data_IF_745348578796
#
_entry.id   IF_745348578796
#
_cell.length_a   1.000
_cell.length_b   1.000
_cell.length_c   1.000
_cell.angle_alpha   90.00
_cell.angle_beta   90.00
_cell.angle_gamma   90.00
#
_symmetry.space_group_name_H-M   'P 1'
#
loop_
_entity.id
_entity.type
_entity.pdbx_description
1 polymer ?
#
# COMPACT_ATOMS: atom_id res chain seq x y z
N UNK A 1 9.40 24.10 -7.73
CA UNK A 1 9.16 22.49 -7.38
C UNK A 1 10.39 21.88 -7.65
N UNK A 2 10.67 21.17 -6.54
CA UNK A 2 12.69 20.22 -6.95
C UNK A 2 11.73 18.52 -7.22
N UNK A 3 13.10 17.71 -7.77
CA UNK A 3 12.39 16.39 -8.46
C UNK A 3 12.57 15.90 -7.19
N UNK A 4 11.39 15.02 -7.09
CA UNK A 4 11.91 14.00 -5.52
C UNK A 4 12.60 13.14 -5.30
N UNK A 5 13.92 12.68 -6.35
CA UNK A 5 14.38 11.59 -6.67
C UNK A 5 16.01 12.48 -6.61
N UNK A 6 16.23 13.86 -6.95
CA UNK A 6 17.66 14.17 -6.92
C UNK A 6 17.77 15.98 -6.67
N UNK A 7 16.71 16.33 -6.17
CA UNK A 7 16.31 17.94 -5.68
C UNK A 7 16.72 19.14 -6.75
N UNK A 8 16.88 18.19 -7.77
CA UNK A 8 17.61 19.45 -9.59
C UNK A 8 16.06 19.93 -9.53
N UNK A 9 16.10 21.35 -10.30
CA UNK A 9 14.61 21.47 -10.90
C UNK A 9 14.19 21.03 -11.77
N UNK A 10 12.50 21.08 -11.65
CA UNK A 10 11.63 20.13 -12.58
C UNK A 10 11.85 20.76 -13.96
N UNK A 11 11.37 20.09 -15.03
CA UNK A 11 11.62 20.26 -16.54
C UNK A 11 9.85 20.19 -16.98
N UNK A 12 8.87 20.46 -17.87
CA UNK A 12 7.48 20.49 -17.97
C UNK A 12 7.31 19.46 -18.60
N UNK A 13 7.90 19.08 -18.93
CA UNK A 13 8.15 17.32 -20.43
C UNK A 13 8.16 16.17 -18.80
N UNK A 14 8.95 16.48 -17.71
CA UNK A 14 8.99 15.23 -17.15
C UNK A 14 8.26 15.66 -15.76
N UNK A 15 7.58 16.53 -15.35
CA UNK A 15 7.22 16.88 -14.10
C UNK A 15 5.89 15.87 -13.30
N UNK A 16 6.68 15.18 -12.20
CA UNK A 16 7.51 16.02 -11.09
C UNK A 16 8.95 15.72 -11.16
N UNK A 17 9.79 15.50 -12.24
CA UNK A 17 10.63 15.27 -11.86
C UNK A 17 11.95 16.05 -13.03
N UNK A 18 13.02 15.84 -12.86
CA UNK A 18 14.24 16.85 -13.79
C UNK A 18 14.35 15.81 -15.20
N UNK A 19 14.37 14.63 -15.08
CA UNK A 19 14.77 13.78 -16.50
C UNK A 19 13.86 12.28 -16.84
N UNK A 20 13.93 11.78 -17.58
CA UNK A 20 13.13 10.42 -17.86
C UNK A 20 14.23 9.30 -16.68
N UNK A 21 15.07 9.95 -16.89
CA UNK A 21 16.13 8.83 -15.89
C UNK A 21 15.37 8.53 -14.59
N UNK A 22 15.12 9.98 -13.58
CA UNK A 22 14.68 10.40 -12.32
C UNK A 22 13.53 9.49 -12.77
N UNK A 23 12.33 9.34 -13.56
CA UNK A 23 10.99 8.75 -13.44
C UNK A 23 11.10 7.39 -13.33
N UNK A 24 11.95 6.70 -14.45
CA UNK A 24 12.48 5.37 -14.30
C UNK A 24 13.01 5.01 -13.02
N UNK A 25 13.91 6.06 -12.35
CA UNK A 25 14.30 5.65 -11.09
C UNK A 25 12.90 5.27 -9.95
N UNK A 26 12.30 6.03 -9.98
CA UNK A 26 10.52 6.23 -8.84
C UNK A 26 9.84 5.37 -9.39
N UNK A 27 9.58 4.54 -10.54
CA UNK A 27 8.88 3.36 -11.05
C UNK A 27 9.63 2.01 -10.56
N UNK A 28 11.02 2.35 -10.55
CA UNK A 28 11.74 1.21 -9.86
C UNK A 28 11.61 0.94 -8.58
N UNK A 29 11.73 2.36 -7.71
CA UNK A 29 11.06 2.22 -6.25
C UNK A 29 9.98 1.32 -5.78
N UNK A 30 9.10 1.78 -6.93
CA UNK A 30 7.62 1.29 -6.68
C UNK A 30 7.46 -0.25 -6.97
N UNK A 31 8.24 -0.62 -8.20
CA UNK A 31 8.06 -2.10 -8.30
C UNK A 31 8.81 -3.20 -7.23
N UNK A 32 9.62 -2.19 -6.50
CA UNK A 32 10.59 -3.39 -5.88
C UNK A 32 10.19 -3.05 -4.67
N UNK A 33 8.82 -2.29 -4.13
CA UNK A 33 8.77 -2.05 -2.76
C UNK A 33 9.41 -0.85 -1.61
N UNK A 34 9.89 -0.45 -2.58
CA UNK A 34 11.38 0.62 -1.94
C UNK A 34 10.16 1.85 -1.15
N UNK A 35 8.83 1.79 -1.58
CA UNK A 35 7.99 2.69 -1.02
C UNK A 35 7.11 1.66 -0.59
N UNK A 36 7.33 1.24 0.95
CA UNK A 36 6.87 0.47 1.82
C UNK A 36 6.47 1.04 3.03
N UNK A 37 5.42 1.15 3.82
CA UNK A 37 4.89 1.66 5.13
C UNK A 37 5.30 0.38 6.43
N UNK A 38 6.09 0.64 7.13
CA UNK A 38 6.49 -0.08 8.10
C UNK A 38 4.73 -0.68 8.89
N UNK A 39 4.40 -1.62 9.32
CA UNK A 39 3.58 -1.59 10.49
C UNK A 39 3.80 -1.48 11.50
N UNK A 40 3.10 -1.06 12.77
CA UNK A 40 3.15 -0.78 13.93
C UNK A 40 3.21 -2.28 14.69
N UNK A 41 2.19 -2.91 14.32
CA UNK A 41 1.98 -4.02 14.65
C UNK A 41 2.43 -5.26 13.56
N UNK A 42 3.25 -5.90 14.02
CA UNK A 42 3.94 -6.74 13.04
C UNK A 42 2.96 -8.70 13.59
N UNK A 43 2.10 -8.58 12.79
CA UNK A 43 1.09 -9.76 12.69
C UNK A 43 2.28 -10.81 12.70
N UNK A 44 2.50 -11.34 13.58
CA UNK A 44 2.79 -13.53 13.22
C UNK A 44 2.06 -14.23 12.13
N UNK A 45 2.98 -14.64 11.09
CA UNK A 45 2.30 -15.42 9.92
C UNK A 45 1.42 -16.42 10.37
N UNK A 46 1.62 -16.97 11.68
CA UNK A 46 0.76 -18.13 12.19
C UNK A 46 -0.57 -17.62 12.98
N UNK A 47 -0.06 -16.29 13.38
CA UNK A 47 -1.06 -15.62 13.97
C UNK A 47 -2.48 -14.94 13.04
N UNK A 48 -1.72 -14.53 11.80
CA UNK A 48 -2.74 -14.00 10.71
C UNK A 48 -3.25 -15.23 10.11
N UNK A 49 -2.61 -16.37 9.74
CA UNK A 49 -3.38 -17.75 9.59
C UNK A 49 -4.78 -18.23 10.17
N UNK A 50 -4.14 -18.08 11.45
CA UNK A 50 -5.25 -18.70 12.52
C UNK A 50 -6.26 -18.00 12.48
N UNK A 51 -6.22 -16.35 12.41
CA UNK A 51 -7.24 -15.11 12.42
C UNK A 51 -8.21 -15.46 11.09
N UNK A 52 -7.65 -16.22 10.05
CA UNK A 52 -7.97 -15.84 8.80
C UNK A 52 -8.90 -16.96 8.62
N UNK A 53 -8.77 -18.40 9.36
CA UNK A 53 -9.11 -19.69 9.23
C UNK A 53 -10.36 -19.57 10.11
N UNK A 54 -10.30 -18.85 11.09
CA UNK A 54 -11.55 -18.50 12.14
C UNK A 54 -12.49 -17.78 11.63
N UNK A 55 -12.20 -16.34 11.00
CA UNK A 55 -12.68 -15.67 10.28
C UNK A 55 -13.78 -16.33 8.43
N UNK A 56 -12.91 -17.58 8.30
CA UNK A 56 -13.66 -18.47 6.96
C UNK A 56 -14.61 -19.06 7.27
N UNK A 57 -14.18 -19.47 8.86
CA UNK A 57 -15.22 -20.73 9.43
C UNK A 57 -16.46 -19.89 9.86
N UNK A 58 -16.46 -18.87 10.24
CA UNK A 58 -17.38 -17.90 11.25
C UNK A 58 -18.46 -17.51 9.87
N UNK A 59 -17.92 -17.07 8.71
CA UNK A 59 -18.44 -17.30 7.25
C UNK A 59 -19.29 -17.97 6.89
N UNK A 60 -18.52 -19.20 6.76
CA UNK A 60 -19.00 -20.49 6.44
C UNK A 60 -20.25 -21.24 7.22
N UNK A 61 -20.72 -20.63 8.75
CA UNK A 61 -21.04 -21.17 9.39
C UNK A 61 -22.72 -20.05 9.52
N UNK A 62 -22.63 -19.23 8.39
CA UNK A 62 -23.73 -18.46 8.08
C UNK A 62 -23.62 -16.65 8.54
N UNK A 63 -21.99 -16.65 8.78
CA UNK A 63 -21.73 -15.11 9.15
C UNK A 63 -22.24 -14.26 10.10
N UNK A 64 -21.66 -13.09 10.44
CA UNK A 64 -22.22 -12.60 11.27
C UNK A 64 -23.47 -11.84 11.19
N UNK A 65 -24.71 -12.09 11.76
CA UNK A 65 -25.92 -11.37 11.14
C UNK A 65 -25.79 -10.34 10.54
N UNK A 66 -25.86 -9.87 9.56
CA UNK A 66 -25.47 -8.67 8.92
C UNK A 66 -25.73 -7.43 10.30
N UNK A 67 -24.96 -6.68 10.12
CA UNK A 67 -25.05 -4.83 11.23
C UNK A 67 -26.40 -4.33 10.18
N UNK A 68 -27.27 -4.68 9.55
CA UNK A 68 -27.91 -3.27 8.95
C UNK A 68 -28.29 -1.99 9.95
N UNK A 69 -27.91 -1.00 8.66
CA UNK A 69 -27.79 0.23 9.40
C UNK A 69 -26.64 0.78 10.40
N UNK A 70 -25.56 2.18 9.48
CA UNK A 70 -26.68 3.31 9.64
C UNK A 70 -25.65 4.04 8.75
N UNK A 71 -26.49 4.84 7.59
CA UNK A 71 -26.05 5.89 6.93
C UNK A 71 -25.26 7.16 7.69
N UNK A 72 -24.52 8.16 6.70
CA UNK A 72 -24.15 9.24 6.88
C UNK A 72 -24.38 9.64 5.69
#
# INVERSE_FOLDING_TARGET
MNCPICSKDTVEKYRPFCSKRCADIDLGRWMTGGYAIPSEDPVDDDELMEELEKKLGEIAAGGPAGDGSKPH
#
